data_IF_435110572895
#
_entry.id   IF_435110572895
#
_cell.length_a   1.000
_cell.length_b   1.000
_cell.length_c   1.000
_cell.angle_alpha   90.00
_cell.angle_beta   90.00
_cell.angle_gamma   90.00
#
_symmetry.space_group_name_H-M   'P 1'
#
loop_
_entity.id
_entity.type
_entity.pdbx_description
1 polymer ?
#
# COMPACT_ATOMS: atom_id res chain seq x y z
N UNK A 1 19.73 17.53 -16.59
CA UNK A 1 18.87 16.62 -15.46
C UNK A 1 17.65 16.94 -15.39
N UNK A 2 17.21 16.48 -15.74
CA UNK A 2 15.47 16.21 -15.97
C UNK A 2 15.07 16.15 -14.32
N UNK A 3 14.63 16.92 -13.87
CA UNK A 3 13.71 16.96 -12.69
C UNK A 3 12.46 16.39 -12.58
N UNK A 4 12.09 15.19 -12.38
CA UNK A 4 11.17 14.33 -12.18
C UNK A 4 10.02 15.17 -11.38
N UNK A 5 9.16 15.31 -12.00
CA UNK A 5 7.75 16.05 -11.89
C UNK A 5 7.45 15.73 -10.93
N UNK A 6 7.17 15.32 -9.60
CA UNK A 6 6.39 15.39 -8.77
C UNK A 6 5.25 15.86 -8.58
N UNK A 7 4.12 15.42 -8.86
CA UNK A 7 2.85 15.81 -9.08
C UNK A 7 1.72 15.63 -7.96
N UNK A 8 2.26 14.46 -7.54
CA UNK A 8 1.62 13.93 -6.59
C UNK A 8 2.53 13.21 -5.16
N UNK A 9 1.89 13.26 -4.06
CA UNK A 9 2.63 13.01 -3.07
C UNK A 9 2.07 12.60 -1.52
N UNK A 10 1.81 11.44 -1.30
CA UNK A 10 0.98 11.07 -0.30
C UNK A 10 1.66 9.98 0.88
N UNK A 11 1.44 10.12 2.48
CA UNK A 11 2.16 9.38 3.00
C UNK A 11 1.77 9.45 4.92
N UNK A 12 1.79 8.39 5.37
CA UNK A 12 0.88 8.04 6.13
C UNK A 12 1.46 7.61 7.20
N UNK A 13 1.94 7.85 8.79
CA UNK A 13 1.58 6.89 9.68
C UNK A 13 0.64 5.53 9.95
N UNK A 14 1.27 4.45 10.17
CA UNK A 14 0.28 3.41 10.22
C UNK A 14 0.32 2.73 11.79
N UNK A 15 -0.96 2.33 12.15
CA UNK A 15 -0.76 1.47 13.30
C UNK A 15 1.03 1.12 13.61
N UNK A 16 1.52 0.34 15.13
CA UNK A 16 2.57 0.09 14.88
C UNK A 16 2.26 -1.17 14.85
N UNK A 17 1.24 -2.33 14.96
CA UNK A 17 0.79 -3.28 15.04
C UNK A 17 -0.04 -3.79 13.72
N UNK A 18 0.72 -2.81 12.77
CA UNK A 18 0.18 -3.34 10.73
C UNK A 18 1.37 -3.83 10.76
N UNK A 19 1.08 -4.79 9.94
CA UNK A 19 2.76 -5.58 9.02
C UNK A 19 2.57 -4.13 7.73
N UNK A 20 4.39 -4.50 7.22
CA UNK A 20 4.56 -4.20 6.33
C UNK A 20 3.86 -3.96 5.09
N UNK A 21 3.30 -5.48 4.92
CA UNK A 21 2.27 -5.91 3.53
C UNK A 21 0.90 -5.10 3.82
N UNK A 22 0.33 -4.73 4.86
CA UNK A 22 -0.69 -4.21 4.93
C UNK A 22 -0.50 -2.41 4.63
N UNK A 23 0.56 -1.90 4.97
CA UNK A 23 1.21 -0.74 4.52
C UNK A 23 1.62 0.17 3.35
N UNK A 24 1.74 -1.13 2.08
CA UNK A 24 2.19 -0.96 1.33
C UNK A 24 0.90 -1.13 0.42
N UNK A 25 0.15 -1.93 0.56
CA UNK A 25 -1.06 -1.95 -0.06
C UNK A 25 -1.90 -1.06 -0.24
N UNK A 26 -1.48 0.30 1.39
CA UNK A 26 -2.79 0.76 1.68
C UNK A 26 -2.20 2.29 1.13
N UNK A 27 -0.55 2.13 0.66
CA UNK A 27 0.10 3.12 -0.27
C UNK A 27 -0.19 2.96 -1.67
N UNK A 28 -0.38 1.33 -2.26
CA UNK A 28 -0.88 0.90 -3.23
C UNK A 28 -2.37 1.45 -3.94
N UNK A 29 -3.23 1.02 -2.92
CA UNK A 29 -4.46 1.82 -2.86
C UNK A 29 -4.93 3.52 -2.99
N UNK A 30 -3.92 4.17 -2.29
CA UNK A 30 -3.96 5.32 -2.43
C UNK A 30 -2.87 6.15 -3.99
N UNK A 31 -2.16 4.94 -4.25
CA UNK A 31 -1.80 5.39 -6.00
C UNK A 31 -2.85 5.52 -6.95
N UNK A 32 -3.46 4.27 -6.97
CA UNK A 32 -4.49 3.78 -7.79
C UNK A 32 -5.78 4.94 -7.13
N UNK A 33 -6.20 5.16 -6.34
CA UNK A 33 -7.45 5.99 -5.85
C UNK A 33 -6.88 7.68 -6.60
N UNK A 34 -5.65 7.80 -6.59
CA UNK A 34 -5.67 9.10 -7.37
C UNK A 34 -5.34 8.88 -8.75
N UNK A 35 -4.57 7.80 -9.25
CA UNK A 35 -4.99 7.16 -10.86
C UNK A 35 -5.74 7.82 -11.33
N UNK A 36 -7.50 6.84 -10.37
CA UNK A 36 -8.65 7.02 -11.32
C UNK A 36 -9.20 8.40 -11.60
N UNK A 37 -8.28 9.57 -10.96
CA UNK A 37 -8.43 10.92 -10.86
C UNK A 37 -7.70 11.66 -12.30
N UNK A 38 -7.00 11.23 -12.70
CA UNK A 38 -6.14 11.20 -13.92
C UNK A 38 -6.76 11.12 -15.09
N UNK A 39 -7.34 12.08 -15.92
CA UNK A 39 -7.90 12.03 -17.33
C UNK A 39 -7.18 10.79 -18.24
N UNK A 40 -7.88 10.00 -18.92
CA UNK A 40 -8.07 8.60 -19.68
C UNK A 40 -6.25 8.83 -20.19
N UNK A 41 -5.37 9.11 -19.68
CA UNK A 41 -4.06 8.74 -19.88
C UNK A 41 -3.18 6.94 -19.59
N UNK A 42 -2.59 6.28 -20.42
CA UNK A 42 -1.91 5.17 -19.75
C UNK A 42 -1.30 5.73 -18.52
N UNK A 43 -1.45 5.19 -17.74
CA UNK A 43 -0.54 5.47 -16.16
C UNK A 43 0.00 3.61 -15.67
N UNK A 44 0.80 3.61 -15.60
CA UNK A 44 1.30 2.30 -15.07
C UNK A 44 1.97 2.56 -13.55
N UNK A 45 1.51 2.24 -12.17
CA UNK A 45 2.01 2.31 -11.56
C UNK A 45 2.55 1.04 -10.94
N UNK A 46 4.17 1.64 -10.44
CA UNK A 46 5.24 0.73 -10.25
C UNK A 46 5.15 0.40 -8.53
N UNK A 47 5.55 -0.88 -8.05
CA UNK A 47 5.22 -1.66 -6.86
C UNK A 47 6.51 -2.49 -7.10
N UNK A 48 6.93 -2.74 -5.87
CA UNK A 48 8.18 -2.89 -5.96
C UNK A 48 7.85 -4.63 -4.87
N UNK A 49 6.78 -4.51 -3.82
CA UNK A 49 6.29 -5.72 -3.00
C UNK A 49 5.46 -7.00 -4.03
N UNK A 50 5.85 -7.91 -4.46
CA UNK A 50 5.49 -8.50 -5.20
C UNK A 50 4.01 -9.47 -4.70
N UNK A 51 4.09 -9.53 -3.60
CA UNK A 51 3.20 -9.61 -2.14
C UNK A 51 1.52 -9.00 -2.42
N UNK A 52 1.95 -7.35 -2.97
CA UNK A 52 1.31 -6.68 -2.77
C UNK A 52 0.33 -6.95 -4.17
N UNK A 53 1.54 -7.28 -5.63
CA UNK A 53 0.54 -7.39 -6.82
C UNK A 53 -0.38 -8.61 -6.92
N UNK A 54 0.36 -9.55 -6.15
CA UNK A 54 -0.49 -11.04 -6.38
C UNK A 54 -1.48 -10.64 -5.55
N UNK A 55 -2.13 -9.97 -4.70
CA UNK A 55 -2.85 -9.68 -3.88
C UNK A 55 -3.95 -9.20 -4.44
N UNK A 56 -3.73 -8.41 -5.62
CA UNK A 56 -4.38 -7.35 -6.24
C UNK A 56 -4.71 -7.87 -7.70
N UNK A 57 -4.32 -9.34 -8.26
CA UNK A 57 -4.35 -9.49 -9.38
C UNK A 57 -5.17 -11.20 -9.25
N UNK A 58 -5.63 -11.04 -7.25
CA UNK A 58 -6.69 -11.85 -7.36
C UNK A 58 -7.92 -11.35 -7.05
N UNK A 59 -8.98 -11.65 -8.12
CA UNK A 59 -10.05 -11.14 -7.85
C UNK A 59 -11.06 -11.38 -6.32
N UNK A 60 -10.23 -12.60 -6.14
CA UNK A 60 -11.03 -13.34 -4.60
C UNK A 60 -9.95 -13.43 -3.31
N UNK A 61 -9.28 -12.53 -3.77
CA UNK A 61 -8.19 -12.20 -2.16
C UNK A 61 -9.07 -11.69 -1.25
N UNK A 62 -8.97 -12.55 0.17
CA UNK A 62 -9.75 -12.67 1.12
C UNK A 62 -9.23 -10.69 1.81
N UNK A 63 -8.20 -9.99 1.26
CA UNK A 63 -7.83 -8.53 1.61
C UNK A 63 -8.72 -7.75 1.23
N UNK A 64 -9.93 -6.82 1.75
CA UNK A 64 -10.82 -6.32 1.24
C UNK A 64 -10.00 -5.05 0.72
N UNK A 65 -9.27 -4.71 0.87
CA UNK A 65 -8.46 -3.57 0.05
C UNK A 65 -7.59 -4.02 -1.08
N UNK A 66 -7.27 -5.33 -1.27
CA UNK A 66 -7.04 -5.71 -2.33
C UNK A 66 -7.59 -5.56 -3.10
N UNK A 67 -9.19 -6.70 -2.67
CA UNK A 67 -10.70 -6.39 -3.52
C UNK A 67 -11.13 -5.36 -4.50
N UNK A 68 -10.58 -4.15 -3.69
CA UNK A 68 -10.86 -2.92 -4.21
C UNK A 68 -10.16 -2.04 -5.19
N UNK A 69 -8.52 -2.40 -4.67
CA UNK A 69 -7.72 -2.40 -6.10
C UNK A 69 -8.27 -3.14 -7.45
N UNK A 70 -8.16 -4.33 -7.15
CA UNK A 70 -8.25 -5.00 -8.57
C UNK A 70 -9.94 -4.85 -8.97
N UNK A 71 -10.90 -4.39 -8.26
CA UNK A 71 -12.05 -3.81 -8.80
C UNK A 71 -11.67 -2.38 -9.57
N UNK A 72 -10.71 -1.81 -9.46
CA UNK A 72 -10.12 -0.16 -9.53
C UNK A 72 -9.48 -0.63 -11.15
N UNK A 73 -9.00 -1.39 -10.50
CA UNK A 73 -7.88 -1.82 -12.27
C UNK A 73 -8.78 -2.60 -13.15
N UNK A 74 -9.73 -3.03 -13.18
CA UNK A 74 -10.40 -3.76 -14.11
C UNK A 74 -11.35 -2.73 -14.70
N UNK A 75 -11.80 -1.67 -13.85
CA UNK A 75 -12.86 -0.88 -14.33
C UNK A 75 -11.93 1.06 -14.94
N UNK A 76 -11.03 0.90 -14.53
CA UNK A 76 -10.10 1.84 -15.44
C UNK A 76 -9.40 1.00 -16.03
N UNK A 77 -9.35 1.10 -17.41
CA UNK A 77 -8.15 0.09 -18.20
C UNK A 77 -7.51 0.64 -18.54
N UNK A 78 -7.09 2.04 -18.34
CA UNK A 78 -6.04 2.66 -18.80
C UNK A 78 -4.95 2.71 -17.85
N UNK A 79 -5.13 2.05 -16.30
CA UNK A 79 -4.50 2.11 -15.10
C UNK A 79 -4.25 0.28 -15.06
N UNK A 80 -2.63 0.89 -15.05
CA UNK A 80 -1.95 -0.51 -14.96
C UNK A 80 -0.87 -0.76 -13.89
N UNK A 81 -0.96 -2.01 -13.02
CA UNK A 81 0.31 -2.58 -11.82
C UNK A 81 0.77 -2.94 -12.18
N UNK A 82 2.11 -2.91 -12.17
CA UNK A 82 3.60 -3.73 -12.93
C UNK A 82 4.61 -3.63 -11.47
N UNK A 83 4.97 -5.16 -11.22
CA UNK A 83 5.92 -5.53 -10.30
C UNK A 83 7.60 -4.46 -10.85
N UNK A 84 8.10 -4.01 -9.77
CA UNK A 84 9.40 -3.79 -10.53
C UNK A 84 10.57 -4.40 -9.00
N UNK A 85 11.64 -4.69 -9.50
CA UNK A 85 12.97 -5.07 -8.68
C UNK A 85 13.18 -4.06 -8.03
N UNK A 86 13.56 -4.17 -6.69
CA UNK A 86 14.13 -3.54 -5.37
C UNK A 86 15.78 -2.90 -6.06
N UNK A 87 16.04 -1.90 -6.30
CA UNK A 87 17.87 -1.59 -6.05
C UNK A 87 18.68 -2.17 -7.82
N UNK A 88 17.05 -1.64 -8.63
CA UNK A 88 17.78 -0.80 -10.38
C UNK A 88 17.51 0.46 -10.46
N UNK A 89 17.57 1.15 -9.23
CA UNK A 89 18.06 2.66 -9.64
C UNK A 89 16.77 3.15 -9.99
N UNK A 90 15.55 2.77 -9.60
CA UNK A 90 13.94 3.45 -9.83
C UNK A 90 13.90 4.78 -8.69
N UNK A 91 14.85 6.37 -8.92
CA UNK A 91 14.50 7.40 -8.04
C UNK A 91 12.85 7.10 -7.48
N UNK A 92 11.87 7.07 -8.03
CA UNK A 92 10.59 7.23 -7.59
C UNK A 92 10.66 5.74 -6.72
N UNK A 93 11.11 4.79 -6.52
CA UNK A 93 11.38 3.31 -5.57
C UNK A 93 11.49 4.22 -4.20
N UNK A 94 12.76 4.61 -4.38
CA UNK A 94 13.49 5.40 -3.66
C UNK A 94 13.30 6.32 -2.64
N UNK A 95 12.32 7.19 -3.31
CA UNK A 95 11.56 8.77 -2.85
C UNK A 95 10.54 7.90 -2.21
N UNK A 96 9.51 6.58 -2.48
CA UNK A 96 8.55 5.95 -1.85
C UNK A 96 9.08 5.46 -0.43
N UNK A 97 10.19 4.66 -0.49
CA UNK A 97 11.14 3.98 0.42
C UNK A 97 11.21 4.88 1.79
N UNK A 98 11.88 6.18 1.23
CA UNK A 98 12.25 7.53 2.08
C UNK A 98 10.99 7.77 2.59
N UNK A 99 9.84 8.21 2.44
CA UNK A 99 8.58 8.57 2.56
C UNK A 99 7.55 7.53 3.37
N UNK A 100 8.06 6.11 3.20
CA UNK A 100 7.65 5.18 4.50
C UNK A 100 8.37 5.45 5.53
N UNK A 101 9.58 5.90 5.55
CA UNK A 101 10.55 5.84 6.88
C UNK A 101 10.23 7.10 7.57
N UNK A 102 10.15 7.98 7.03
CA UNK A 102 9.45 9.53 6.86
C UNK A 102 8.43 9.49 8.35
N UNK A 103 7.31 8.64 7.22
CA UNK A 103 5.97 8.44 8.14
C UNK A 103 6.00 7.98 9.11
N UNK A 104 6.58 6.66 9.37
CA UNK A 104 6.62 5.63 10.60
C UNK A 104 7.40 6.72 11.61
N UNK A 105 8.19 7.36 11.35
CA UNK A 105 9.02 7.84 12.30
C UNK A 105 8.19 9.14 12.57
N UNK A 106 7.37 9.72 12.05
CA UNK A 106 6.48 11.03 12.59
C UNK A 106 5.85 11.14 13.35
N UNK A 107 5.81 11.76 14.73
CA UNK A 107 4.69 12.31 15.32
C UNK A 107 3.46 12.84 15.38
N UNK A 108 2.62 12.23 13.83
CA UNK A 108 1.69 12.71 13.41
C UNK A 108 0.46 11.68 13.42
N UNK A 109 -0.82 12.18 13.42
CA UNK A 109 -1.89 11.02 13.41
C UNK A 109 -1.62 9.59 12.90
N UNK A 110 -2.01 8.68 13.58
CA UNK A 110 -2.10 7.76 12.82
C UNK A 110 -3.48 7.21 12.19
N UNK A 111 -3.26 6.99 10.91
CA UNK A 111 -3.87 6.57 9.91
C UNK A 111 -5.05 5.32 10.34
N UNK A 112 -5.87 5.24 10.59
CA UNK A 112 -6.94 3.80 11.39
C UNK A 112 -6.75 2.96 10.23
N UNK A 113 -6.15 1.86 9.63
CA UNK A 113 -6.46 0.86 8.99
C UNK A 113 -7.03 -0.46 9.82
N UNK A 114 -7.52 -1.09 9.44
CA UNK A 114 -7.97 -2.84 9.44
C UNK A 114 -7.07 -3.21 10.47
N UNK A 115 -7.43 -3.79 11.23
CA UNK A 115 -6.59 -4.68 12.67
C UNK A 115 -6.65 -5.83 12.16
N UNK A 116 -4.69 -5.84 11.91
CA UNK A 116 -4.64 -7.24 11.34
C UNK A 116 -4.91 -8.39 12.02
N UNK A 117 -5.25 -9.37 11.58
CA UNK A 117 -5.51 -11.03 11.78
C UNK A 117 -4.92 -11.24 12.91
N UNK A 118 -3.73 -11.25 12.65
CA UNK A 118 -2.37 -11.52 13.85
C UNK A 118 -2.38 -11.17 15.03
N UNK A 119 -2.58 -9.94 14.78
CA UNK A 119 -2.74 -9.23 16.13
C UNK A 119 -3.95 -8.98 16.74
N UNK A 120 -5.30 -9.26 16.27
CA UNK A 120 -6.44 -10.08 16.90
C UNK A 120 -6.46 -11.07 17.68
N UNK A 121 -5.77 -12.10 16.89
CA UNK A 121 -5.56 -13.48 17.48
C UNK A 121 -4.21 -13.31 18.63
N UNK A 122 -3.37 -12.16 18.53
CA UNK A 122 -2.66 -12.62 19.74
C UNK A 122 -3.37 -11.79 20.87
N UNK A 123 -4.13 -10.75 20.53
CA UNK A 123 -5.00 -10.07 21.65
C UNK A 123 -6.05 -11.17 22.35
N UNK A 124 -6.43 -12.33 21.36
CA UNK A 124 -7.31 -12.89 21.87
C UNK A 124 -6.23 -14.00 22.79
N UNK A 125 -5.43 -14.72 22.59
CA UNK A 125 -4.93 -15.52 23.33
C UNK A 125 -3.86 -15.19 24.37
N UNK A 126 -3.68 -13.60 24.49
CA UNK A 126 -3.12 -13.35 25.59
C UNK A 126 -4.34 -13.11 27.05
N UNK A 127 -5.69 -12.73 26.82
CA UNK A 127 -6.50 -12.57 27.42
C UNK A 127 -7.12 -14.13 27.70
N UNK A 128 -7.19 -15.09 26.98
CA UNK A 128 -6.99 -16.44 27.38
C UNK A 128 -6.07 -16.83 28.55
N UNK A 129 -4.71 -16.39 28.41
CA UNK A 129 -3.96 -16.64 29.34
C UNK A 129 -4.04 -16.02 30.75
N UNK A 130 -4.31 -14.77 30.46
CA UNK A 130 -4.86 -14.03 31.73
C UNK A 130 -5.71 -14.03 32.77
N UNK A 131 -6.50 -14.95 32.40
CA UNK A 131 -7.90 -15.48 33.10
C UNK A 131 -7.99 -17.29 33.39
N UNK A 132 -6.63 -17.48 33.91
CA UNK A 132 -5.98 -18.42 34.97
C UNK A 132 -5.11 -18.00 35.68
#
# INVERSE_FOLDING_TARGET
METQIITHRWSTKIQNYNSEFQAELLALQKAIDYATTIPQQPITTLVDNQASVLAVDNPKSTNPVARTICRNVIEFQHIQVSWIKVHVGYDGNEQADRLAKEAAESNTKQYQTEVPNCHLKSILKQKMVQEY
#
